data_IF_883308056714
#
_entry.id   IF_883308056714
#
_cell.length_a   1.000
_cell.length_b   1.000
_cell.length_c   1.000
_cell.angle_alpha   90.00
_cell.angle_beta   90.00
_cell.angle_gamma   90.00
#
_symmetry.space_group_name_H-M   'P 1'
#
loop_
_entity.id
_entity.type
_entity.pdbx_description
1 polymer ?
#
# COMPACT_ATOMS: atom_id res chain seq x y z
N UNK A 1 19.33 9.32 28.48
CA UNK A 1 18.18 8.21 28.61
C UNK A 1 19.00 7.27 27.98
N UNK A 2 18.49 6.26 29.47
CA UNK A 2 19.02 4.85 28.95
C UNK A 2 18.26 4.28 28.00
N UNK A 3 18.58 3.89 26.69
CA UNK A 3 17.44 3.14 26.04
C UNK A 3 17.43 2.28 26.37
N UNK A 4 16.23 1.09 27.23
CA UNK A 4 16.40 0.06 27.20
C UNK A 4 15.93 -0.82 26.05
N UNK A 5 17.00 -1.68 25.90
CA UNK A 5 16.71 -2.85 24.60
C UNK A 5 15.87 -3.85 25.50
N UNK A 6 14.85 -3.94 24.17
CA UNK A 6 13.98 -5.04 24.23
C UNK A 6 14.68 -6.67 24.73
N UNK A 7 14.06 -7.20 26.21
CA UNK A 7 14.67 -8.31 26.70
C UNK A 7 14.28 -9.27 25.39
N UNK A 8 15.15 -10.58 24.91
CA UNK A 8 15.27 -11.41 24.05
C UNK A 8 13.93 -12.45 24.75
N UNK A 9 13.67 -12.84 25.88
CA UNK A 9 12.67 -13.41 26.82
C UNK A 9 11.36 -12.42 26.19
N UNK A 10 11.21 -11.51 25.99
CA UNK A 10 9.83 -10.71 25.56
C UNK A 10 9.81 -10.97 24.16
N UNK A 11 10.72 -10.53 23.56
CA UNK A 11 10.74 -10.65 21.74
C UNK A 11 10.12 -12.57 21.48
N UNK A 12 10.81 -13.32 21.86
CA UNK A 12 10.93 -14.90 21.85
C UNK A 12 9.05 -14.86 21.96
N UNK A 13 8.44 -14.44 23.22
CA UNK A 13 7.07 -15.01 23.66
C UNK A 13 5.98 -13.96 22.64
N UNK A 14 6.63 -12.36 22.20
CA UNK A 14 5.61 -11.95 21.20
C UNK A 14 5.94 -12.54 19.78
N UNK A 15 6.50 -13.00 19.49
CA UNK A 15 6.39 -13.90 18.28
C UNK A 15 5.66 -14.73 18.09
N UNK A 16 5.77 -15.84 19.31
CA UNK A 16 4.59 -16.73 19.19
C UNK A 16 3.10 -16.24 19.81
N UNK A 17 2.95 -15.16 20.11
CA UNK A 17 1.54 -14.62 19.90
C UNK A 17 0.95 -14.30 18.45
N UNK A 18 2.10 -14.24 17.87
CA UNK A 18 1.54 -13.80 16.27
C UNK A 18 0.95 -15.10 15.46
N UNK A 19 0.05 -14.16 14.94
CA UNK A 19 0.01 -15.68 13.53
C UNK A 19 0.61 -15.13 12.51
N UNK A 20 0.50 -16.15 11.35
CA UNK A 20 1.33 -16.00 10.19
C UNK A 20 0.90 -14.73 9.50
N UNK A 21 0.04 -14.34 8.90
CA UNK A 21 -0.63 -13.08 8.20
C UNK A 21 0.46 -11.79 9.34
N UNK A 22 -0.07 -11.43 10.43
CA UNK A 22 0.86 -10.79 11.58
C UNK A 22 2.23 -10.82 11.19
N UNK A 23 2.96 -12.08 11.36
CA UNK A 23 4.40 -12.07 11.32
C UNK A 23 4.70 -11.86 9.61
N UNK A 24 4.03 -11.72 8.29
CA UNK A 24 4.09 -11.12 7.53
C UNK A 24 4.09 -10.19 7.07
N UNK A 25 3.34 -9.14 7.93
CA UNK A 25 3.15 -7.75 8.41
C UNK A 25 4.42 -7.33 8.86
N UNK A 26 4.67 -8.06 9.93
CA UNK A 26 5.87 -7.41 10.76
C UNK A 26 7.41 -7.14 10.01
N UNK A 27 7.53 -8.17 9.10
CA UNK A 27 8.72 -8.26 8.13
C UNK A 27 8.37 -7.30 7.09
N UNK A 28 7.30 -7.45 6.41
CA UNK A 28 7.06 -6.10 5.65
C UNK A 28 7.28 -4.67 6.00
N UNK A 29 6.44 -4.40 7.25
CA UNK A 29 6.99 -3.03 8.24
C UNK A 29 8.32 -3.04 8.14
N UNK A 30 9.00 -4.12 8.47
CA UNK A 30 10.08 -3.31 8.99
C UNK A 30 11.56 -3.52 7.83
N UNK A 31 11.52 -4.11 6.52
CA UNK A 31 11.79 -4.73 5.74
C UNK A 31 12.88 -3.75 4.92
N UNK A 32 12.45 -2.26 5.63
CA UNK A 32 13.49 -1.22 4.82
C UNK A 32 14.78 -0.83 5.90
N UNK A 33 14.16 -1.42 6.90
CA UNK A 33 15.13 -1.08 8.40
C UNK A 33 16.26 -2.30 8.28
N UNK A 34 16.06 -3.30 7.86
CA UNK A 34 17.52 -4.57 7.37
C UNK A 34 16.88 -4.91 6.33
N UNK A 35 18.43 -4.39 5.59
CA UNK A 35 18.20 -4.55 3.89
C UNK A 35 18.93 -6.09 4.11
N UNK A 36 18.65 -6.83 4.37
CA UNK A 36 19.10 -8.51 4.48
C UNK A 36 18.03 -9.41 3.93
N UNK A 37 17.74 -9.60 2.31
CA UNK A 37 17.00 -10.22 2.34
C UNK A 37 16.75 -11.62 3.06
N UNK A 38 17.73 -12.34 3.38
CA UNK A 38 17.90 -13.13 4.09
C UNK A 38 16.75 -13.62 4.85
N UNK A 39 16.24 -12.75 5.95
CA UNK A 39 15.76 -12.23 7.02
C UNK A 39 13.83 -12.59 6.77
N UNK A 40 13.58 -14.08 6.70
CA UNK A 40 12.34 -14.28 6.49
C UNK A 40 11.36 -14.33 7.96
N UNK A 41 12.70 -14.80 9.14
CA UNK A 41 11.69 -14.84 10.70
C UNK A 41 11.79 -14.02 10.97
N UNK A 42 10.03 -13.68 11.48
CA UNK A 42 9.96 -12.58 13.07
C UNK A 42 10.91 -12.71 13.81
N UNK A 43 11.18 -13.79 14.54
CA UNK A 43 12.29 -13.74 16.02
C UNK A 43 13.94 -13.47 15.33
N UNK A 44 14.31 -13.40 14.38
CA UNK A 44 15.69 -13.03 13.77
C UNK A 44 15.46 -12.07 13.54
N UNK A 45 14.69 -11.52 12.43
CA UNK A 45 14.31 -9.51 12.15
C UNK A 45 14.31 -9.21 13.26
N UNK A 46 13.22 -9.30 14.58
CA UNK A 46 13.50 -8.43 15.99
C UNK A 46 14.62 -8.33 16.62
N UNK A 47 14.93 -9.79 16.68
CA UNK A 47 16.26 -9.74 17.34
C UNK A 47 17.73 -8.96 16.49
N UNK A 48 17.50 -8.33 15.23
CA UNK A 48 18.79 -7.99 14.47
C UNK A 48 17.99 -6.72 14.97
N UNK A 49 16.91 -6.38 14.92
CA UNK A 49 16.69 -4.84 14.83
C UNK A 49 16.87 -4.01 16.55
N UNK A 50 16.67 -5.16 17.52
CA UNK A 50 16.70 -4.83 19.19
C UNK A 50 18.68 -4.74 18.96
N UNK A 51 19.43 -5.78 17.93
CA UNK A 51 21.15 -5.98 18.39
C UNK A 51 21.69 -4.48 17.93
N UNK A 52 20.79 -3.87 16.67
CA UNK A 52 20.89 -2.64 16.33
C UNK A 52 20.78 -1.14 17.28
N UNK A 53 20.38 -1.62 18.21
CA UNK A 53 19.45 -0.39 19.21
C UNK A 53 18.20 0.42 18.21
N UNK A 54 17.89 -0.39 17.22
CA UNK A 54 16.26 0.56 16.82
C UNK A 54 15.29 -0.48 17.45
N UNK A 55 15.21 -1.56 18.27
CA UNK A 55 13.79 -2.01 18.62
C UNK A 55 13.63 -1.38 19.90
N UNK A 56 13.60 -0.08 20.48
CA UNK A 56 13.37 0.51 21.57
C UNK A 56 11.84 -0.07 21.58
N UNK A 57 11.52 0.29 23.51
CA UNK A 57 10.21 0.05 23.71
C UNK A 57 9.22 0.66 22.80
N UNK A 58 9.57 2.05 22.89
CA UNK A 58 9.05 3.18 22.17
C UNK A 58 8.57 2.27 20.39
N UNK A 59 9.67 1.77 19.79
CA UNK A 59 9.49 1.29 18.34
C UNK A 59 8.52 0.22 18.05
N UNK A 60 8.91 -0.97 19.24
CA UNK A 60 7.99 -2.35 19.67
C UNK A 60 6.83 -1.66 20.04
N UNK A 61 5.79 -0.83 20.72
CA UNK A 61 4.77 -0.29 20.81
C UNK A 61 4.58 0.26 19.53
N UNK A 62 5.23 1.16 18.57
CA UNK A 62 4.69 1.69 17.41
C UNK A 62 4.18 0.29 16.73
N UNK A 63 4.98 -0.54 16.59
CA UNK A 63 4.74 -1.85 15.50
C UNK A 63 3.23 -2.62 16.07
N UNK A 64 3.43 -2.77 17.26
CA UNK A 64 2.51 -3.20 17.71
C UNK A 64 1.04 -2.74 17.33
N UNK A 65 1.08 -1.26 17.85
CA UNK A 65 0.23 -0.38 17.65
C UNK A 65 -0.27 -0.66 15.84
N UNK A 66 0.62 -0.58 14.97
CA UNK A 66 0.43 -0.26 13.11
C UNK A 66 -0.43 -2.05 12.85
N UNK A 67 -0.14 -3.41 13.87
CA UNK A 67 -0.19 -4.32 13.66
C UNK A 67 -1.89 -4.67 14.66
N UNK A 68 -2.53 -3.51 14.93
CA UNK A 68 -3.73 -3.51 15.92
C UNK A 68 -3.88 -4.57 16.98
N UNK A 69 -2.55 -4.79 17.47
CA UNK A 69 -2.36 -5.79 18.80
C UNK A 69 -2.46 -4.48 20.06
N UNK A 70 -3.66 -4.04 20.38
CA UNK A 70 -3.36 -3.18 21.71
C UNK A 70 -3.85 -4.46 22.46
N UNK A 71 -4.14 -5.71 22.60
CA UNK A 71 -4.24 -6.91 23.69
C UNK A 71 -2.63 -6.75 24.03
N UNK A 72 -1.46 -7.00 23.34
CA UNK A 72 -0.02 -7.24 23.13
C UNK A 72 0.77 -5.84 23.90
N UNK A 73 0.20 -4.81 23.42
CA UNK A 73 0.59 -3.39 23.80
C UNK A 73 0.19 -3.65 25.51
N UNK A 74 -0.62 -3.94 25.91
CA UNK A 74 -1.01 -3.80 27.63
C UNK A 74 -0.62 -4.82 28.14
N UNK A 75 -0.55 -6.12 27.23
CA UNK A 75 0.42 -7.44 28.18
C UNK A 75 1.61 -7.29 28.30
N UNK A 76 2.68 -6.81 27.13
CA UNK A 76 3.88 -6.62 27.10
C UNK A 76 4.19 -5.62 27.43
N UNK A 77 4.08 -4.19 27.29
CA UNK A 77 4.36 -2.93 27.58
C UNK A 77 3.47 -2.36 28.63
N UNK A 78 2.52 -2.96 29.02
CA UNK A 78 1.96 -1.95 30.36
C UNK A 78 0.88 -0.65 29.79
N UNK A 79 1.30 -0.38 28.29
CA UNK A 79 1.09 0.90 27.63
C UNK A 79 -0.48 0.43 26.63
N UNK A 80 -1.39 1.49 26.75
CA UNK A 80 -2.40 1.66 25.56
C UNK A 80 -2.72 2.01 24.34
N UNK A 81 -3.60 1.73 23.59
CA UNK A 81 -3.68 2.55 22.35
C UNK A 81 -3.44 4.19 21.90
N UNK A 82 -4.34 4.76 23.26
CA UNK A 82 -4.29 6.33 23.53
C UNK A 82 -2.82 6.96 23.52
N UNK A 83 -1.97 6.35 24.67
CA UNK A 83 -0.87 6.51 25.09
C UNK A 83 0.30 6.39 23.99
N UNK A 84 0.24 5.48 23.16
CA UNK A 84 0.95 5.35 21.96
C UNK A 84 0.47 6.25 20.64
N UNK A 85 -0.53 6.51 20.31
CA UNK A 85 -0.94 7.62 19.95
C UNK A 85 -0.60 8.90 19.66
N UNK A 86 -0.13 9.17 20.97
CA UNK A 86 0.38 10.65 21.74
C UNK A 86 2.20 10.50 20.86
N UNK A 87 2.22 9.20 21.57
CA UNK A 87 3.97 9.10 21.30
C UNK A 87 4.41 9.69 19.72
N UNK A 88 2.98 8.58 19.15
CA UNK A 88 3.81 8.57 17.44
C UNK A 88 3.60 10.69 17.18
N UNK A 89 2.62 11.26 18.16
CA UNK A 89 2.26 12.64 17.26
C UNK A 89 3.48 13.25 17.41
N UNK A 90 4.35 13.17 18.63
CA UNK A 90 5.35 13.47 19.26
C UNK A 90 6.77 13.89 19.06
N UNK A 91 7.18 12.01 18.37
CA UNK A 91 8.53 11.27 18.10
C UNK A 91 8.48 10.81 16.54
N UNK A 92 9.34 11.00 16.22
CA UNK A 92 9.62 9.90 14.49
C UNK A 92 9.37 8.99 14.83
N UNK A 93 8.26 8.43 13.92
CA UNK A 93 8.38 7.11 13.82
C UNK A 93 9.20 6.10 12.83
N UNK A 94 9.25 5.01 13.96
CA UNK A 94 10.55 3.98 13.27
C UNK A 94 10.38 3.57 11.67
N UNK A 95 8.86 3.23 11.40
CA UNK A 95 8.18 2.60 10.36
C UNK A 95 7.97 3.83 9.27
N UNK A 96 8.80 3.77 7.80
CA UNK A 96 8.39 4.36 6.89
C UNK A 96 6.87 4.45 6.31
N UNK A 97 6.24 5.81 6.07
CA UNK A 97 5.12 6.05 5.70
C UNK A 97 4.26 5.31 4.73
N UNK A 98 5.50 4.45 3.69
CA UNK A 98 5.11 4.03 2.68
C UNK A 98 4.86 2.29 3.16
N UNK A 99 5.49 1.95 4.26
CA UNK A 99 4.84 0.75 4.39
C UNK A 99 3.89 0.77 4.92
N UNK A 100 3.47 1.34 6.22
CA UNK A 100 2.32 1.67 6.95
C UNK A 100 1.23 1.74 5.65
N UNK A 101 0.87 2.62 4.38
CA UNK A 101 0.34 2.66 3.88
C UNK A 101 -0.38 1.09 2.86
N UNK A 102 0.97 0.67 2.84
CA UNK A 102 0.54 -0.69 2.38
C UNK A 102 0.01 -1.47 2.82
N UNK A 103 0.52 -1.58 4.27
CA UNK A 103 -0.37 -2.34 5.23
C UNK A 103 -2.19 -2.28 5.64
N UNK A 104 -1.90 -0.67 5.50
CA UNK A 104 -3.01 -0.44 5.74
C UNK A 104 -4.12 -0.93 4.10
N UNK A 105 -3.45 -0.78 3.32
CA UNK A 105 -4.35 -1.27 2.07
C UNK A 105 -4.18 -2.96 1.84
N UNK A 106 -3.60 -3.23 2.45
CA UNK A 106 -3.57 -4.91 2.55
C UNK A 106 -4.98 -5.39 3.53
N UNK A 107 -5.24 -4.21 4.51
CA UNK A 107 -6.40 -4.37 5.93
C UNK A 107 -7.24 -4.40 4.88
N UNK A 108 -7.90 -3.09 4.08
CA UNK A 108 -8.96 -2.65 3.06
C UNK A 108 -9.02 -3.56 2.27
N UNK A 109 -8.52 -4.84 1.50
CA UNK A 109 -8.46 -5.62 0.58
C UNK A 109 -9.15 -7.07 0.86
N UNK A 110 -10.36 -7.39 -0.06
CA UNK A 110 -10.72 -8.45 -0.23
C UNK A 110 -10.30 -9.28 -0.35
N UNK A 111 -10.73 -10.91 -0.77
CA UNK A 111 -10.16 -11.98 -1.96
C UNK A 111 -10.60 -11.76 -2.97
N UNK A 112 -11.71 -10.89 -3.41
CA UNK A 112 -12.08 -11.04 -4.84
C UNK A 112 -10.72 -9.44 -5.39
N UNK A 113 -10.89 -8.77 -4.53
CA UNK A 113 -9.61 -7.61 -5.00
C UNK A 113 -8.66 -8.10 -5.06
N UNK A 114 -8.14 -8.86 -4.11
CA UNK A 114 -6.70 -9.40 -4.46
C UNK A 114 -6.92 -10.55 -5.91
N UNK A 115 -7.39 -11.29 -5.94
CA UNK A 115 -7.56 -12.25 -7.58
C UNK A 115 -7.71 -11.03 -8.86
N UNK A 116 -8.14 -10.18 -8.22
CA UNK A 116 -8.54 -8.88 -9.38
C UNK A 116 -6.86 -8.03 -9.47
N UNK A 117 -6.44 -7.93 -8.71
CA UNK A 117 -5.23 -7.31 -8.94
C UNK A 117 -4.05 -8.69 -8.98
N UNK A 118 -4.17 -9.36 -8.72
CA UNK A 118 -3.52 -10.98 -9.14
C UNK A 118 -3.32 -10.94 -10.82
N UNK A 119 -5.06 -10.75 -11.44
CA UNK A 119 -5.27 -10.97 -12.62
C UNK A 119 -4.28 -9.69 -13.59
N UNK A 120 -4.19 -8.45 -12.97
CA UNK A 120 -3.87 -7.34 -13.92
C UNK A 120 -2.60 -7.57 -13.74
N UNK A 121 -2.03 -7.46 -12.73
CA UNK A 121 -0.54 -7.86 -12.32
C UNK A 121 0.08 -8.96 -12.93
N UNK A 122 -0.35 -9.78 -13.63
CA UNK A 122 -0.16 -11.56 -13.64
C UNK A 122 1.23 -11.21 -14.86
N UNK A 123 0.95 -10.26 -15.98
CA UNK A 123 2.36 -9.67 -17.13
C UNK A 123 3.60 -9.67 -16.10
N UNK A 124 3.42 -8.44 -15.02
CA UNK A 124 4.68 -8.32 -13.99
C UNK A 124 5.15 -9.65 -13.40
N UNK A 125 4.62 -10.11 -12.62
CA UNK A 125 4.51 -11.03 -11.47
C UNK A 125 5.08 -12.48 -11.92
N UNK A 126 5.06 -12.58 -13.33
CA UNK A 126 5.54 -14.30 -13.57
C UNK A 126 4.19 -15.05 -13.75
N UNK A 127 4.81 -16.52 -13.96
CA UNK A 127 3.69 -17.66 -13.89
C UNK A 127 3.81 -17.98 -12.23
N UNK A 128 3.09 -17.45 -11.28
CA UNK A 128 3.31 -18.14 -10.12
C UNK A 128 1.39 -18.93 -10.14
N UNK A 129 1.43 -20.18 -9.52
CA UNK A 129 0.31 -20.88 -9.33
C UNK A 129 -0.07 -20.20 -7.90
N UNK A 130 0.74 -20.33 -6.82
CA UNK A 130 0.11 -19.65 -5.59
C UNK A 130 -0.13 -18.64 -5.57
N UNK A 131 -1.67 -18.32 -4.82
CA UNK A 131 -2.13 -17.58 -4.29
C UNK A 131 -1.32 -16.34 -3.58
N UNK A 132 -1.13 -15.19 -3.75
CA UNK A 132 0.18 -14.38 -2.63
C UNK A 132 -0.94 -13.21 -2.42
N UNK A 133 -0.20 -13.05 -1.30
CA UNK A 133 -0.81 -12.23 -0.16
C UNK A 133 -0.77 -10.78 -1.06
N UNK A 134 -1.27 -9.59 -0.74
CA UNK A 134 -0.97 -8.22 -1.39
C UNK A 134 0.79 -7.92 -0.96
N UNK A 135 1.11 -7.87 0.62
CA UNK A 135 2.09 -7.78 0.59
C UNK A 135 3.05 -8.59 -0.32
N UNK A 136 2.78 -9.67 -0.08
CA UNK A 136 3.97 -10.55 -1.12
C UNK A 136 4.00 -10.05 -2.50
N UNK A 137 3.02 -9.46 -3.40
CA UNK A 137 2.98 -8.87 -4.26
C UNK A 137 3.60 -7.47 -4.32
N UNK A 138 3.23 -7.05 -3.03
CA UNK A 138 4.38 -5.55 -3.64
C UNK A 138 5.73 -5.93 -3.68
N UNK A 139 6.25 -6.55 -2.86
CA UNK A 139 7.67 -7.01 -2.59
C UNK A 139 8.28 -7.01 -3.76
N UNK A 140 7.45 -8.09 -4.51
CA UNK A 140 7.40 -9.05 -5.72
C UNK A 140 7.55 -7.82 -7.00
N UNK A 141 6.95 -6.39 -6.67
CA UNK A 141 6.56 -5.54 -7.80
C UNK A 141 8.17 -4.97 -7.14
N UNK A 142 8.46 -4.39 -6.18
CA UNK A 142 9.65 -3.57 -5.60
C UNK A 142 10.91 -4.00 -5.90
N UNK A 143 11.36 -5.77 -5.85
CA UNK A 143 11.79 -6.50 -6.90
C UNK A 143 12.38 -6.39 -8.11
N UNK A 144 11.68 -6.17 -8.55
CA UNK A 144 10.79 -5.76 -10.33
C UNK A 144 11.39 -4.28 -10.41
N UNK A 145 11.53 -3.63 -9.31
CA UNK A 145 11.65 -2.08 -10.11
C UNK A 145 10.28 -1.36 -10.14
N UNK A 146 9.91 -1.82 -10.17
CA UNK A 146 8.20 -1.65 -10.84
C UNK A 146 7.41 -0.85 -10.40
N UNK A 147 7.90 -0.51 -8.66
CA UNK A 147 7.19 0.12 -8.20
C UNK A 147 8.33 0.61 -6.95
N UNK A 148 7.76 1.54 -6.29
CA UNK A 148 8.85 2.33 -5.45
C UNK A 148 8.16 3.44 -4.32
N UNK A 149 8.74 3.53 -3.15
CA UNK A 149 7.98 4.64 -2.03
C UNK A 149 7.46 5.95 -2.91
N UNK A 150 8.41 6.42 -4.38
CA UNK A 150 8.20 7.41 -4.77
C UNK A 150 7.25 7.44 -6.39
N UNK A 151 7.02 6.24 -7.17
CA UNK A 151 6.44 5.63 -7.91
C UNK A 151 5.28 4.34 -7.32
N UNK A 152 4.14 5.01 -7.29
CA UNK A 152 3.14 4.42 -6.98
C UNK A 152 2.23 3.90 -8.16
N UNK A 153 2.44 4.79 -9.21
CA UNK A 153 1.44 4.90 -9.91
C UNK A 153 0.60 3.64 -10.60
N UNK A 154 1.58 2.42 -10.68
CA UNK A 154 1.32 1.04 -11.58
C UNK A 154 -0.19 0.75 -10.72
N UNK A 155 0.22 0.50 -8.89
CA UNK A 155 -0.76 -0.11 -8.15
C UNK A 155 -2.03 0.96 -8.42
N UNK A 156 -2.03 1.91 -8.12
CA UNK A 156 -2.59 3.53 -8.35
C UNK A 156 -3.86 2.94 -9.80
N UNK A 157 -3.04 2.63 -10.26
CA UNK A 157 -3.80 2.77 -11.97
C UNK A 157 -4.44 1.16 -11.62
N UNK A 158 -4.30 0.09 -11.31
CA UNK A 158 -4.35 -1.13 -10.61
C UNK A 158 -5.88 -1.43 -9.67
N UNK A 159 -5.76 -0.22 -8.92
CA UNK A 159 -6.83 -0.10 -8.25
C UNK A 159 -7.92 0.77 -8.54
N UNK A 160 -8.06 1.82 -9.95
CA UNK A 160 -8.67 2.53 -10.63
C UNK A 160 -9.39 1.25 -11.28
N UNK A 161 -8.71 0.33 -12.21
CA UNK A 161 -9.02 -0.64 -12.92
C UNK A 161 -10.34 -1.84 -12.04
N UNK A 162 -9.96 -1.99 -10.93
CA UNK A 162 -10.83 -2.86 -10.48
C UNK A 162 -11.90 -2.28 -9.51
N UNK A 163 -12.01 -0.79 -9.84
CA UNK A 163 -12.82 0.16 -8.94
C UNK A 163 -12.94 0.57 -7.61
N UNK A 164 -11.70 -0.36 -6.76
CA UNK A 164 -11.16 0.53 -5.49
C UNK A 164 -10.49 2.02 -5.66
N UNK A 165 -11.39 3.11 -5.99
CA UNK A 165 -10.91 4.06 -5.98
C UNK A 165 -11.06 4.97 -4.44
N UNK A 166 -11.18 3.94 -2.96
CA UNK A 166 -10.59 4.35 -2.28
C UNK A 166 -9.36 4.47 -1.73
N UNK A 167 -8.73 3.26 -2.16
CA UNK A 167 -7.42 2.58 -2.32
C UNK A 167 -6.69 4.00 -3.10
N UNK A 168 -6.70 4.14 -4.38
CA UNK A 168 -6.17 4.51 -4.95
C UNK A 168 -6.05 6.08 -4.51
N UNK A 169 -7.55 7.13 -4.10
CA UNK A 169 -7.22 7.46 -2.89
C UNK A 169 -6.28 7.86 -2.25
N UNK A 170 -5.95 6.64 -1.31
CA UNK A 170 -5.01 6.47 -0.38
C UNK A 170 -3.74 6.57 -0.58
N UNK A 171 -3.54 6.65 -1.75
CA UNK A 171 -2.01 6.24 -2.75
C UNK A 171 -1.88 7.93 -2.89
N UNK A 172 -3.04 8.65 -3.51
CA UNK A 172 -2.94 10.20 -3.85
C UNK A 172 -2.80 10.64 -2.73
N UNK A 173 -2.91 10.74 -1.40
CA UNK A 173 -2.89 11.25 -0.42
C UNK A 173 -1.42 11.01 0.32
N UNK A 174 -1.36 10.31 -0.50
CA UNK A 174 0.36 9.60 0.51
C UNK A 174 1.18 10.87 -0.75
N UNK A 175 0.75 10.32 -1.77
CA UNK A 175 2.02 11.06 -3.41
C UNK A 175 2.07 12.48 -3.08
N UNK A 176 1.18 13.13 -2.69
CA UNK A 176 0.34 14.74 -2.31
C UNK A 176 1.20 15.16 -1.16
N UNK A 177 1.64 14.01 0.10
CA UNK A 177 1.81 14.36 1.49
C UNK A 177 3.89 14.32 0.94
N UNK A 178 4.22 13.74 0.28
CA UNK A 178 5.37 13.17 0.24
C UNK A 178 5.97 14.43 -0.64
N UNK A 179 5.37 15.34 -1.78
CA UNK A 179 5.68 16.15 -2.52
C UNK A 179 5.39 17.08 -1.86
N UNK A 180 4.90 17.76 -0.63
CA UNK A 180 4.44 18.66 -0.09
C UNK A 180 4.62 18.66 1.76
N UNK A 181 5.58 18.14 2.02
CA UNK A 181 5.47 17.80 3.60
C UNK A 181 5.15 18.62 4.12
N UNK A 182 4.81 19.81 4.21
CA UNK A 182 4.83 21.41 5.14
C UNK A 182 3.18 21.81 4.61
N UNK A 183 2.88 21.32 3.95
CA UNK A 183 1.16 21.66 3.97
C UNK A 183 0.45 20.90 4.75
N UNK A 184 -0.80 21.46 5.16
CA UNK A 184 -1.44 21.07 6.52
C UNK A 184 -2.65 20.09 5.64
N UNK A 185 -2.70 18.98 6.19
CA UNK A 185 -4.04 17.68 5.67
C UNK A 185 -5.15 18.64 5.51
N UNK A 186 -6.17 19.83 5.85
CA UNK A 186 -6.85 20.59 5.75
C UNK A 186 -6.72 20.92 3.75
N UNK A 187 -5.61 21.62 3.71
CA UNK A 187 -5.29 22.11 2.39
C UNK A 187 -5.13 21.02 1.46
N UNK A 188 -4.94 20.10 1.55
CA UNK A 188 -4.17 18.78 0.83
C UNK A 188 -6.08 18.45 0.76
N UNK A 189 -6.95 18.47 1.01
CA UNK A 189 -8.32 17.66 0.55
C UNK A 189 -8.65 18.64 -0.49
N UNK A 190 -8.32 20.20 -0.36
CA UNK A 190 -8.96 21.20 -1.56
C UNK A 190 -7.88 20.70 -3.01
N UNK A 191 -6.88 20.51 -3.09
CA UNK A 191 -6.24 19.99 -4.01
C UNK A 191 -6.23 18.40 -5.23
N UNK A 192 -7.23 17.48 -4.53
CA UNK A 192 -7.51 16.52 -4.49
C UNK A 192 -8.33 17.05 -6.03
N UNK A 193 -8.07 16.69 -7.24
CA UNK A 193 -8.99 16.95 -8.69
C UNK A 193 -10.71 16.15 -8.47
N UNK A 194 -11.57 16.60 -8.14
CA UNK A 194 -12.89 16.16 -8.49
C UNK A 194 -12.81 15.30 -9.38
N UNK A 195 -12.32 14.21 -9.51
CA UNK A 195 -13.05 12.89 -10.84
C UNK A 195 -14.44 13.00 -11.04
N UNK A 196 -15.29 14.17 -11.20
CA UNK A 196 -16.07 14.19 -11.79
C UNK A 196 -15.94 13.16 -13.64
N UNK A 197 -17.37 12.00 -12.99
CA UNK A 197 -17.74 11.35 -13.96
C UNK A 197 -18.67 12.65 -14.77
N UNK A 198 -18.18 13.01 -15.92
CA UNK A 198 -18.97 13.12 -16.98
C UNK A 198 -20.33 12.23 -17.39
N UNK A 199 -21.24 12.88 -16.68
CA UNK A 199 -22.61 12.39 -17.08
C UNK A 199 -23.15 11.77 -17.87
N UNK A 200 -23.70 10.65 -18.80
CA UNK A 200 -23.94 10.52 -20.04
C UNK A 200 -25.01 11.24 -20.61
N UNK A 201 -24.74 11.61 -21.55
CA UNK A 201 -25.50 13.19 -22.32
C UNK A 201 -27.23 11.84 -22.14
N UNK A 202 -27.82 13.07 -21.81
CA UNK A 202 -29.18 12.38 -21.75
C UNK A 202 -30.22 12.35 -23.37
N UNK A 203 -30.72 11.77 -23.74
CA UNK A 203 -31.33 10.99 -24.88
C UNK A 203 -32.18 12.79 -25.35
N UNK A 204 -32.38 13.59 -25.68
CA UNK A 204 -32.35 14.33 -26.48
C UNK A 204 -33.63 14.05 -27.47
N UNK A 205 -35.20 14.35 -26.94
CA UNK A 205 -36.00 13.94 -27.51
C UNK A 205 -36.81 15.02 -28.74
N UNK A 206 -36.33 14.68 -29.80
CA UNK A 206 -36.73 15.82 -30.95
C UNK A 206 -37.46 14.75 -32.11
N UNK A 207 -38.80 14.76 -32.13
CA UNK A 207 -39.93 14.45 -32.69
C UNK A 207 -39.46 15.48 -33.82
N UNK A 208 -39.46 15.18 -35.34
CA UNK A 208 -40.02 15.82 -36.49
C UNK A 208 -39.28 14.83 -37.66
N UNK A 209 -40.21 14.36 -38.65
CA UNK A 209 -39.93 13.27 -39.61
C UNK A 209 -39.21 14.44 -40.68
N UNK A 210 -38.56 14.01 -41.61
CA UNK A 210 -38.39 14.66 -42.96
C UNK A 210 -37.51 13.87 -43.37
N UNK A 211 -37.86 13.02 -44.54
CA UNK A 211 -37.58 11.90 -45.90
C UNK A 211 -35.92 12.53 -46.23
N UNK A 212 -35.26 11.92 -46.96
CA UNK A 212 -34.00 11.75 -47.43
C UNK A 212 -32.66 10.95 -47.58
N UNK A 213 -32.50 10.01 -48.51
CA UNK A 213 -31.87 8.81 -48.68
C UNK A 213 -30.28 9.23 -48.70
N UNK A 214 -29.06 8.87 -47.57
CA UNK A 214 -28.04 7.73 -48.58
C UNK A 214 -27.21 7.37 -47.44
N UNK A 215 -27.07 6.08 -48.24
CA UNK A 215 -26.51 5.37 -47.59
C UNK A 215 -24.25 5.66 -47.12
N UNK A 216 -24.38 5.73 -46.02
CA UNK A 216 -22.46 5.15 -45.75
C UNK A 216 -22.22 4.77 -44.63
N UNK A 217 -21.16 3.41 -44.47
CA UNK A 217 -21.09 2.34 -43.77
C UNK A 217 -20.05 3.54 -42.62
N UNK A 218 -20.06 3.13 -41.92
CA UNK A 218 -19.33 3.87 -40.58
C UNK A 218 -18.77 2.91 -39.82
N UNK A 219 -17.34 2.42 -39.78
CA UNK A 219 -16.68 1.68 -39.06
C UNK A 219 -16.64 2.10 -37.29
N UNK A 220 -16.60 1.01 -36.42
CA UNK A 220 -16.59 1.04 -35.10
C UNK A 220 -15.02 1.40 -34.95
N UNK A 221 -14.74 2.87 -34.51
CA UNK A 221 -13.12 3.30 -33.91
C UNK A 221 -12.88 2.44 -32.81
N UNK A 222 -11.71 1.82 -33.14
CA UNK A 222 -10.88 1.38 -31.73
C UNK A 222 -9.85 2.09 -31.47
N UNK A 223 -9.45 2.66 -30.43
CA UNK A 223 -9.10 3.26 -30.20
C UNK A 223 -7.75 1.97 -29.79
N UNK A 224 -6.54 1.94 -30.40
CA UNK A 224 -5.37 1.68 -30.10
C UNK A 224 -4.76 2.48 -29.23
N UNK A 225 -4.27 2.02 -27.71
CA UNK A 225 -3.16 2.67 -27.56
C UNK A 225 -1.98 1.88 -27.84
N UNK A 226 -1.22 2.62 -28.52
CA UNK A 226 0.28 2.44 -28.94
C UNK A 226 1.18 2.51 -27.51
N UNK A 227 1.45 1.35 -27.29
CA UNK A 227 2.93 1.73 -26.64
C UNK A 227 3.92 1.72 -27.40
N UNK A 228 4.50 2.96 -27.42
CA UNK A 228 5.97 3.42 -28.12
C UNK A 228 7.00 1.95 -27.84
N UNK A 229 7.33 1.50 -27.67
CA UNK A 229 8.71 0.86 -27.85
C UNK A 229 9.78 1.69 -28.17
N UNK A 230 10.55 2.12 -27.22
CA UNK A 230 12.30 3.01 -27.75
C UNK A 230 13.22 1.68 -27.72
N UNK A 231 13.61 1.04 -28.56
CA UNK A 231 14.74 0.43 -28.84
C UNK A 231 15.78 1.71 -29.46
N UNK A 232 16.70 1.99 -29.00
CA UNK A 232 17.88 2.42 -29.51
C UNK A 232 19.17 1.78 -29.35
N UNK A 233 19.29 1.35 -30.18
CA UNK A 233 21.11 0.75 -30.26
C UNK A 233 21.43 1.82 -30.69
N UNK A 234 22.82 2.22 -29.69
CA UNK A 234 24.38 2.16 -29.98
C UNK A 234 25.00 1.40 -28.85
#
# INVERSE_FOLDING_TARGET
MTVFSVPASLLYKLEQELDTDEKETVVFLCSDLVPDESISDVLQLLTALNEKEILTTINLSELLYRLKRFDLLKKFLGTGRAAVEVNLAHHSQMLSKYRVLMTEINEDLDKEDLRSLSFLLKNHLGKSHKEKSFLAIITDLEKLELISPMHLDLIENAFLTIHRRDLAKKIQKYKLEARFPNMNAKTLQVSLPKLSLADPPEPVNKGRVMNGASAAQGKPCYIFIAILSLTTLE
#
